data_IF_569429156789
#
_entry.id   IF_569429156789
#
_cell.length_a   1.000
_cell.length_b   1.000
_cell.length_c   1.000
_cell.angle_alpha   90.00
_cell.angle_beta   90.00
_cell.angle_gamma   90.00
#
_symmetry.space_group_name_H-M   'P 1'
#
loop_
_entity.id
_entity.type
_entity.pdbx_description
1 polymer ?
#
# COMPACT_ATOMS: atom_id res chain seq x y z
N UNK A 1 12.66 -0.93 37.51
CA UNK A 1 12.38 -0.85 36.16
C UNK A 1 11.18 0.03 35.35
N UNK A 2 11.14 0.58 34.57
CA UNK A 2 9.60 1.27 34.00
C UNK A 2 8.98 0.18 33.76
N UNK A 3 7.69 0.23 33.75
CA UNK A 3 6.50 -0.59 33.45
C UNK A 3 6.49 -0.05 31.90
N UNK A 4 7.14 0.83 31.26
CA UNK A 4 7.33 0.63 29.67
C UNK A 4 8.34 -0.19 29.54
N UNK A 5 9.65 -0.65 30.45
CA UNK A 5 10.74 -1.25 29.72
C UNK A 5 10.70 -3.12 29.79
N UNK A 6 9.51 -3.14 30.88
CA UNK A 6 8.64 -4.57 31.54
C UNK A 6 7.78 -4.87 30.06
N UNK A 7 7.08 -3.85 29.48
CA UNK A 7 6.51 -4.45 28.04
C UNK A 7 6.90 -4.64 27.04
N UNK A 8 7.80 -3.48 27.05
CA UNK A 8 9.17 -4.10 25.70
C UNK A 8 9.88 -5.56 25.77
N UNK A 9 10.31 -5.42 27.07
CA UNK A 9 10.88 -6.55 27.54
C UNK A 9 9.72 -8.24 27.27
N UNK A 10 8.85 -8.27 27.58
CA UNK A 10 7.89 -9.11 27.40
C UNK A 10 7.45 -9.13 25.65
N UNK A 11 7.45 -7.87 24.80
CA UNK A 11 7.16 -8.01 23.83
C UNK A 11 8.75 -8.74 22.93
N UNK A 12 9.59 -8.34 23.11
CA UNK A 12 11.12 -9.14 23.01
C UNK A 12 11.32 -10.30 23.13
N UNK A 13 10.36 -10.82 24.13
CA UNK A 13 10.13 -12.32 24.57
C UNK A 13 9.46 -12.93 23.59
N UNK A 14 8.38 -12.31 22.84
CA UNK A 14 7.49 -12.72 21.62
C UNK A 14 6.16 -12.52 22.21
N UNK A 15 5.91 -12.36 23.38
CA UNK A 15 4.72 -12.42 24.00
C UNK A 15 3.26 -11.54 23.02
N UNK A 16 2.68 -11.74 23.19
CA UNK A 16 1.38 -10.89 22.59
C UNK A 16 0.75 -9.86 23.14
N UNK A 17 0.19 -8.63 22.91
CA UNK A 17 -0.42 -7.97 23.45
C UNK A 17 -1.44 -8.06 24.56
N UNK A 18 -2.22 -9.20 24.63
CA UNK A 18 -2.89 -9.90 25.46
C UNK A 18 -2.37 -10.47 26.56
N UNK A 19 -1.19 -11.54 26.31
CA UNK A 19 -0.47 -12.15 27.46
C UNK A 19 0.27 -11.14 28.37
N UNK A 20 0.74 -9.90 27.46
CA UNK A 20 1.27 -8.69 28.01
C UNK A 20 0.39 -7.91 29.24
N UNK A 21 -0.78 -8.05 28.99
CA UNK A 21 -2.08 -7.26 29.74
C UNK A 21 -1.86 -8.15 30.80
N UNK A 22 -2.53 -9.53 30.56
CA UNK A 22 -2.24 -10.56 31.68
C UNK A 22 -1.34 -10.49 32.68
N UNK A 23 -0.09 -10.61 32.33
CA UNK A 23 1.71 -10.51 33.26
C UNK A 23 0.89 -9.02 33.77
N UNK A 24 0.63 -8.48 34.02
CA UNK A 24 0.65 -7.11 34.14
C UNK A 24 -0.53 -6.88 35.12
N UNK A 25 -1.74 -7.63 34.47
CA UNK A 25 -2.96 -7.22 35.93
C UNK A 25 -2.48 -8.07 36.89
N UNK A 26 -1.62 -9.29 36.83
CA UNK A 26 -1.12 -10.11 37.90
C UNK A 26 -0.30 -9.72 38.59
N UNK A 27 0.93 -8.05 38.29
CA UNK A 27 1.28 -7.51 38.52
C UNK A 27 0.65 -6.62 39.84
N UNK A 28 -0.49 -6.40 39.49
CA UNK A 28 -1.16 -5.19 40.24
C UNK A 28 -1.46 -4.14 39.68
N UNK A 29 -0.77 -4.04 38.08
CA UNK A 29 -1.30 -2.49 37.53
C UNK A 29 -2.72 -2.50 37.19
N UNK A 30 -3.51 -1.38 36.84
CA UNK A 30 -4.12 -0.95 36.98
C UNK A 30 -4.24 -0.83 35.35
N UNK A 31 -5.74 -1.71 35.06
CA UNK A 31 -6.10 -1.33 33.36
C UNK A 31 -5.44 -0.39 32.44
N UNK A 32 -6.03 0.73 32.91
CA UNK A 32 -5.89 2.33 32.08
C UNK A 32 -4.17 2.10 32.26
N UNK A 33 -3.54 2.14 33.42
CA UNK A 33 -2.32 2.32 33.36
C UNK A 33 -1.71 1.17 31.82
N UNK A 34 -2.30 -0.11 32.40
CA UNK A 34 -1.25 -0.99 31.30
C UNK A 34 -1.99 -0.34 29.88
N UNK A 35 -3.10 0.05 29.20
CA UNK A 35 -3.55 0.91 27.93
C UNK A 35 -2.10 2.10 28.11
N UNK A 36 -2.51 2.97 28.69
CA UNK A 36 -1.15 3.87 28.53
C UNK A 36 0.34 3.45 27.95
N UNK A 37 0.11 2.24 29.29
CA UNK A 37 2.27 2.15 29.19
C UNK A 37 1.98 1.31 27.55
N UNK A 38 0.95 0.23 26.82
CA UNK A 38 1.02 -0.51 25.56
C UNK A 38 0.71 0.92 24.65
N UNK A 39 -0.27 2.07 25.00
CA UNK A 39 -0.35 3.07 23.61
C UNK A 39 1.42 3.82 23.56
N UNK A 40 1.92 4.60 24.60
CA UNK A 40 3.31 4.84 24.97
C UNK A 40 4.52 3.64 24.38
N UNK A 41 4.58 2.44 24.74
CA UNK A 41 5.48 1.51 24.23
C UNK A 41 5.41 1.50 22.48
N UNK A 42 4.20 1.80 21.93
CA UNK A 42 4.04 1.62 20.88
C UNK A 42 4.46 2.62 19.83
N UNK A 43 4.55 3.89 20.54
CA UNK A 43 4.71 5.15 20.12
C UNK A 43 6.28 4.75 20.10
N UNK A 44 6.52 4.97 21.26
CA UNK A 44 8.27 4.83 21.36
C UNK A 44 8.81 3.76 20.47
N UNK A 45 8.49 2.60 20.20
CA UNK A 45 8.64 1.76 19.17
C UNK A 45 8.96 2.55 17.43
N UNK A 46 7.79 3.06 17.23
CA UNK A 46 7.82 3.40 15.75
C UNK A 46 8.85 4.65 15.69
N UNK A 47 8.91 5.26 16.74
CA UNK A 47 9.99 6.84 16.79
C UNK A 47 11.42 5.65 16.39
N UNK A 48 11.54 4.64 17.69
CA UNK A 48 12.92 4.49 17.15
C UNK A 48 13.61 3.52 16.27
N UNK A 49 12.23 2.68 15.40
CA UNK A 49 12.78 2.04 14.15
C UNK A 49 12.57 2.65 12.92
N UNK A 50 11.97 4.11 13.01
CA UNK A 50 12.12 5.43 12.13
C UNK A 50 13.37 5.95 11.64
N UNK A 51 13.96 6.17 12.98
CA UNK A 51 15.14 6.86 12.41
C UNK A 51 16.46 6.03 12.18
N UNK A 52 16.12 4.67 12.35
CA UNK A 52 17.54 3.76 11.48
C UNK A 52 17.64 3.38 10.37
N UNK A 53 16.57 4.05 9.70
CA UNK A 53 17.15 3.42 8.41
C UNK A 53 17.07 4.73 7.09
N UNK A 54 17.93 5.86 7.86
CA UNK A 54 18.43 7.41 7.18
C UNK A 54 20.08 7.07 7.05
N UNK A 55 20.54 6.71 8.05
CA UNK A 55 21.97 6.67 7.83
C UNK A 55 23.24 5.84 7.47
N UNK A 56 22.78 4.61 6.44
CA UNK A 56 23.15 3.84 6.23
C UNK A 56 23.34 3.49 4.64
N UNK A 57 23.31 4.76 3.69
CA UNK A 57 23.27 4.80 2.40
C UNK A 57 24.11 5.58 1.73
N UNK A 58 25.32 5.96 3.02
CA UNK A 58 25.67 7.27 2.47
C UNK A 58 27.76 7.17 2.70
N UNK A 59 28.40 5.91 2.65
CA UNK A 59 29.95 5.53 2.47
C UNK A 59 30.10 4.60 1.47
N UNK A 60 29.89 4.86 -0.14
CA UNK A 60 30.53 4.28 -1.06
C UNK A 60 30.40 4.65 -2.54
N UNK A 61 30.12 6.38 -2.44
CA UNK A 61 30.43 6.91 -3.70
C UNK A 61 31.08 8.00 -3.54
N UNK A 62 32.74 7.97 -3.70
CA UNK A 62 33.79 9.07 -3.93
C UNK A 62 33.25 10.01 -5.20
N UNK A 63 33.94 11.01 -4.58
CA UNK A 63 34.23 12.08 -5.64
C UNK A 63 33.50 12.93 -6.45
N UNK A 64 33.02 14.18 -6.17
CA UNK A 64 32.94 15.02 -7.53
C UNK A 64 32.49 16.33 -7.54
N UNK A 65 31.55 16.47 -6.06
CA UNK A 65 30.33 17.56 -6.17
C UNK A 65 30.76 18.63 -4.83
N UNK A 66 31.18 19.82 -5.92
CA UNK A 66 31.91 21.04 -4.42
C UNK A 66 31.02 21.64 -3.70
N UNK A 67 30.94 21.31 -2.47
CA UNK A 67 30.14 22.39 -1.73
C UNK A 67 29.92 24.06 -2.18
N UNK A 68 28.84 24.11 -2.97
CA UNK A 68 28.39 25.91 -2.64
C UNK A 68 28.36 25.83 -0.95
N UNK A 69 29.60 26.79 -0.54
CA UNK A 69 29.76 27.72 0.45
C UNK A 69 28.79 29.21 0.36
N UNK A 70 27.96 28.95 1.00
CA UNK A 70 26.42 30.05 1.49
C UNK A 70 26.85 31.17 2.41
N UNK A 71 27.27 32.59 1.71
CA UNK A 71 28.24 33.16 2.52
C UNK A 71 27.03 33.76 3.34
N UNK A 72 27.20 34.12 4.56
CA UNK A 72 25.98 34.80 5.78
C UNK A 72 26.45 36.33 5.63
N UNK A 73 25.98 37.02 5.05
CA UNK A 73 26.09 38.30 4.77
C UNK A 73 25.20 39.53 3.57
N UNK A 74 24.49 39.52 4.34
CA UNK A 74 23.58 40.78 3.19
C UNK A 74 22.07 41.31 4.26
N UNK A 75 22.46 42.21 4.76
CA UNK A 75 21.24 42.91 5.60
C UNK A 75 20.53 43.68 4.98
N UNK A 76 19.14 43.86 5.43
CA UNK A 76 18.03 44.73 4.97
C UNK A 76 17.04 44.46 3.30
N UNK A 77 15.78 44.17 3.44
CA UNK A 77 15.22 44.78 3.15
C UNK A 77 13.79 44.10 3.79
N UNK A 78 12.88 44.68 4.36
CA UNK A 78 11.82 44.81 5.18
C UNK A 78 10.68 44.74 4.34
N UNK A 79 10.24 43.37 3.79
CA UNK A 79 8.67 43.80 3.42
C UNK A 79 7.83 42.55 4.22
N UNK A 80 6.67 43.38 4.51
CA UNK A 80 5.55 43.19 5.47
C UNK A 80 4.96 42.55 4.42
N UNK A 81 4.46 41.01 4.13
CA UNK A 81 3.21 40.27 4.13
C UNK A 81 3.09 39.29 5.54
N UNK A 82 1.53 39.99 5.99
CA UNK A 82 0.69 39.29 6.77
C UNK A 82 0.06 38.31 5.93
N UNK A 83 -0.06 36.65 5.76
CA UNK A 83 -1.18 36.10 5.52
C UNK A 83 -1.68 35.20 6.35
N UNK A 84 -3.11 35.15 6.64
CA UNK A 84 -4.01 35.09 7.33
C UNK A 84 -4.18 33.71 7.41
N UNK A 85 -4.32 33.57 8.72
CA UNK A 85 -4.75 31.71 9.04
C UNK A 85 -6.28 32.24 8.81
N UNK A 86 -6.55 30.82 8.09
CA UNK A 86 -7.86 30.63 8.10
C UNK A 86 -8.68 30.04 9.58
N UNK A 87 -9.19 30.82 10.29
CA UNK A 87 -9.84 30.30 11.14
C UNK A 87 -10.93 29.06 10.86
N UNK A 88 -10.87 27.79 11.90
CA UNK A 88 -12.07 26.65 11.27
C UNK A 88 -13.13 27.24 12.33
N UNK A 89 -14.03 27.64 12.02
CA UNK A 89 -15.44 28.66 12.36
C UNK A 89 -16.31 27.49 13.14
N UNK A 90 -16.29 27.35 13.93
CA UNK A 90 -17.49 26.32 14.81
C UNK A 90 -18.57 27.02 14.58
N UNK A 91 -19.26 26.24 13.64
CA UNK A 91 -20.98 26.32 13.21
C UNK A 91 -22.17 25.20 13.61
N UNK A 92 -22.39 25.53 14.76
CA UNK A 92 -23.79 24.46 15.13
C UNK A 92 -25.13 24.76 14.48
N UNK A 93 -25.12 24.63 13.58
CA UNK A 93 -27.02 24.54 12.53
C UNK A 93 -27.52 23.39 13.01
N UNK A 94 -28.67 23.06 13.70
CA UNK A 94 -29.88 21.91 13.57
C UNK A 94 -30.19 22.55 12.13
N UNK A 95 -30.26 20.74 11.34
CA UNK A 95 -30.92 20.79 10.33
C UNK A 95 -32.40 19.68 11.01
N UNK A 96 -33.43 20.79 10.66
CA UNK A 96 -35.09 19.89 10.87
C UNK A 96 -35.17 18.97 10.01
N UNK A 97 -35.59 17.91 10.25
CA UNK A 97 -35.98 16.58 9.21
C UNK A 97 -37.17 17.47 8.58
N UNK A 98 -37.41 17.51 6.99
CA UNK A 98 -38.37 17.36 6.14
C UNK A 98 -38.00 15.48 5.78
N UNK A 99 -39.16 14.93 5.59
CA UNK A 99 -39.14 13.62 5.29
C UNK A 99 -39.58 14.44 3.64
N UNK A 100 -39.41 13.49 2.57
CA UNK A 100 -39.48 13.82 1.30
C UNK A 100 -39.69 12.19 1.11
N UNK A 101 -41.17 11.81 1.20
CA UNK A 101 -41.63 10.70 0.43
C UNK A 101 -41.16 10.81 -1.10
N UNK A 102 -40.38 9.63 -1.73
CA UNK A 102 -40.38 9.94 -3.14
C UNK A 102 -40.57 8.19 -3.35
N UNK A 103 -42.31 8.26 -3.97
CA UNK A 103 -42.68 6.52 -4.75
C UNK A 103 -42.00 6.79 -6.23
N UNK A 104 -41.45 5.67 -6.27
CA UNK A 104 -41.05 5.08 -7.52
C UNK A 104 -41.52 3.47 -7.84
N UNK A 105 -41.26 3.48 -9.05
CA UNK A 105 -42.02 2.01 -9.10
C UNK A 105 -41.25 0.74 -10.15
N UNK A 106 -41.83 -0.22 -9.69
CA UNK A 106 -41.37 -1.75 -9.72
C UNK A 106 -40.95 -1.33 -11.29
N UNK A 107 -39.54 -2.59 -11.06
CA UNK A 107 -38.66 -3.45 -12.25
C UNK A 107 -38.20 -4.53 -11.88
N UNK A 108 -38.59 -5.50 -12.02
CA UNK A 108 -38.58 -6.96 -12.13
C UNK A 108 -37.21 -7.41 -12.60
N UNK A 109 -36.04 -7.94 -11.71
CA UNK A 109 -35.34 -8.58 -11.92
C UNK A 109 -35.24 -10.03 -11.44
N UNK A 110 -36.03 -11.33 -11.36
CA UNK A 110 -35.41 -12.26 -10.94
C UNK A 110 -33.99 -12.72 -11.14
N UNK A 111 -32.93 -12.65 -9.96
CA UNK A 111 -31.64 -13.77 -9.73
C UNK A 111 -32.01 -14.36 -8.15
N UNK A 112 -31.79 -15.85 -8.81
CA UNK A 112 -31.74 -16.97 -7.49
C UNK A 112 -30.55 -17.07 -7.21
N UNK A 113 -31.08 -18.31 -6.27
CA UNK A 113 -30.20 -18.94 -5.17
C UNK A 113 -29.09 -18.27 -3.89
N UNK A 114 -30.00 -18.79 -2.96
CA UNK A 114 -29.55 -19.35 -1.72
C UNK A 114 -28.52 -19.03 -0.63
N UNK A 115 -28.94 -18.38 0.35
CA UNK A 115 -28.50 -18.20 1.72
C UNK A 115 -29.10 -17.52 2.55
N UNK A 116 -29.79 -18.25 3.75
CA UNK A 116 -30.33 -18.33 4.77
C UNK A 116 -30.23 -16.87 5.62
N UNK A 117 -31.20 -16.58 5.90
CA UNK A 117 -30.87 -15.56 7.19
C UNK A 117 -32.07 -15.18 7.86
N UNK A 118 -32.44 -15.70 9.25
CA UNK A 118 -33.82 -15.90 9.98
C UNK A 118 -34.60 -14.95 9.74
N UNK A 119 -35.78 -15.14 9.83
CA UNK A 119 -37.13 -14.15 9.85
C UNK A 119 -36.98 -13.65 11.37
N UNK A 120 -36.92 -12.24 11.56
CA UNK A 120 -37.49 -11.85 12.43
C UNK A 120 -39.05 -10.57 12.22
N UNK A 121 -40.03 -10.98 12.22
CA UNK A 121 -41.60 -10.40 12.42
C UNK A 121 -41.16 -8.81 12.17
N UNK A 122 -41.87 -8.54 11.37
CA UNK A 122 -42.65 -6.73 11.37
C UNK A 122 -44.18 -6.93 10.32
N UNK A 123 -45.13 -7.69 11.42
CA UNK A 123 -46.50 -7.60 11.54
C UNK A 123 -47.43 -6.37 11.57
N UNK A 124 -47.06 -5.46 10.78
CA UNK A 124 -47.96 -3.93 10.59
C UNK A 124 -49.31 -4.27 9.84
N UNK A 125 -50.23 -4.63 10.94
CA UNK A 125 -51.58 -4.34 10.73
C UNK A 125 -52.07 -2.94 10.11
N UNK A 126 -51.96 -3.01 9.15
CA UNK A 126 -53.15 -1.78 8.36
C UNK A 126 -54.71 -2.57 9.06
N UNK A 127 -55.55 -1.28 9.94
CA UNK A 127 -56.99 -1.65 9.76
C UNK A 127 -57.46 0.01 9.29
N UNK A 128 -57.69 0.17 8.20
CA UNK A 128 -58.72 0.99 7.99
C UNK A 128 -60.03 0.89 9.19
N UNK A 129 -60.22 1.99 9.31
CA UNK A 129 -61.52 2.43 10.04
C UNK A 129 -62.76 3.01 9.07
N UNK A 130 -63.66 1.99 9.18
CA UNK A 130 -65.04 2.58 9.09
C UNK A 130 -66.52 1.23 9.63
N UNK A 131 -67.02 1.88 10.47
CA UNK A 131 -68.65 1.36 10.01
C UNK A 131 -68.75 1.23 11.33
N UNK A 132 -69.86 1.72 12.79
CA UNK A 132 -71.41 1.69 12.49
C UNK A 132 -71.41 0.10 13.85
N UNK A 133 -71.27 0.44 15.14
CA UNK A 133 -72.68 0.44 15.92
C UNK A 133 -72.97 -0.86 16.25
N UNK A 134 -72.81 -1.61 17.33
CA UNK A 134 -73.81 -2.50 18.13
C UNK A 134 -73.04 -2.27 19.41
N UNK A 135 -74.23 -1.86 20.25
CA UNK A 135 -74.13 -2.14 21.66
C UNK A 135 -73.93 -3.35 21.18
N UNK A 136 -73.56 -4.13 22.76
CA UNK A 136 -73.26 -5.57 23.65
C UNK A 136 -73.00 -5.04 25.07
N UNK A 137 -73.86 -5.51 25.79
CA UNK A 137 -73.19 -5.52 27.54
C UNK A 137 -72.59 -6.68 27.60
N UNK A 138 -71.53 -6.04 28.84
CA UNK A 138 -71.05 -6.86 29.63
C UNK A 138 -70.43 -8.15 29.68
N UNK A 139 -69.51 -8.40 30.03
CA UNK A 139 -68.68 -9.32 30.22
C UNK A 139 -67.31 -8.71 30.60
N UNK A 140 -67.21 -8.24 32.16
CA UNK A 140 -65.57 -8.57 32.44
C UNK A 140 -64.60 -8.58 32.08
N UNK A 141 -63.96 -8.27 31.51
CA UNK A 141 -62.38 -8.62 31.06
C UNK A 141 -61.58 -8.48 32.39
N UNK A 142 -60.86 -9.13 32.58
CA UNK A 142 -59.95 -9.13 33.39
C UNK A 142 -59.02 -7.87 33.49
N UNK A 143 -58.76 -7.15 34.37
CA UNK A 143 -57.81 -5.99 34.98
C UNK A 143 -56.71 -6.60 35.00
N UNK A 144 -56.07 -7.24 33.69
CA UNK A 144 -54.20 -7.41 33.69
C UNK A 144 -53.66 -6.30 33.54
N UNK A 145 -53.64 -5.52 34.64
CA UNK A 145 -51.97 -5.02 34.77
C UNK A 145 -51.78 -3.68 33.45
N UNK A 146 -52.39 -3.22 33.85
CA UNK A 146 -51.98 -1.14 33.10
C UNK A 146 -50.87 -1.39 33.45
N UNK A 147 -49.69 -2.15 33.03
CA UNK A 147 -48.40 -1.93 32.81
C UNK A 147 -48.20 -0.36 32.39
N UNK A 148 -47.73 0.84 33.02
CA UNK A 148 -48.23 1.90 32.66
C UNK A 148 -47.15 2.32 31.20
N UNK A 149 -47.99 2.50 30.13
CA UNK A 149 -47.48 2.75 28.85
C UNK A 149 -46.37 4.07 28.99
N UNK A 150 -46.51 4.77 29.87
CA UNK A 150 -45.33 5.15 30.06
C UNK A 150 -43.72 4.56 30.65
N UNK A 151 -44.32 3.56 31.38
CA UNK A 151 -42.48 2.87 31.89
C UNK A 151 -42.66 1.46 30.71
N UNK A 152 -43.37 1.26 29.72
CA UNK A 152 -42.92 0.77 28.34
C UNK A 152 -42.47 1.83 27.32
N UNK A 153 -42.67 2.76 27.15
CA UNK A 153 -41.98 4.43 26.27
C UNK A 153 -40.91 4.16 27.13
N UNK A 154 -40.67 4.35 28.44
CA UNK A 154 -38.88 4.43 29.05
C UNK A 154 -38.12 3.27 28.60
N UNK A 155 -38.66 2.22 28.97
CA UNK A 155 -37.84 0.88 28.70
C UNK A 155 -37.78 1.38 27.00
N UNK A 156 -38.36 1.54 25.93
CA UNK A 156 -38.44 1.09 24.63
C UNK A 156 -37.41 2.50 24.85
N UNK A 157 -37.12 3.47 25.36
CA UNK A 157 -36.61 4.24 24.65
C UNK A 157 -34.89 4.60 25.07
N UNK A 158 -34.93 3.77 26.28
CA UNK A 158 -33.46 3.51 26.58
C UNK A 158 -33.18 2.00 25.75
N UNK A 159 -33.71 1.00 25.52
CA UNK A 159 -33.41 0.28 24.11
C UNK A 159 -32.90 0.60 23.13
N UNK A 160 -33.47 2.15 22.58
CA UNK A 160 -33.16 2.54 21.50
C UNK A 160 -31.97 3.06 21.17
N UNK A 161 -31.65 4.03 22.61
CA UNK A 161 -30.45 5.05 22.81
C UNK A 161 -29.29 3.52 23.19
N UNK A 162 -29.17 2.50 23.40
CA UNK A 162 -28.37 1.54 23.73
C UNK A 162 -28.06 0.71 22.20
N UNK A 163 -29.25 0.84 21.46
CA UNK A 163 -28.72 0.26 20.00
C UNK A 163 -27.99 1.39 19.34
N UNK A 164 -28.48 2.84 19.22
CA UNK A 164 -28.13 3.81 18.59
C UNK A 164 -26.48 4.01 19.12
N UNK A 165 -26.31 3.89 20.26
CA UNK A 165 -25.09 3.93 20.83
C UNK A 165 -23.95 2.76 19.93
N UNK A 166 -24.41 1.76 20.45
CA UNK A 166 -23.76 0.66 19.52
C UNK A 166 -23.45 0.96 18.06
N UNK A 167 -24.48 0.94 17.01
CA UNK A 167 -24.76 1.69 15.40
C UNK A 167 -23.05 2.67 15.57
N UNK A 168 -23.87 3.83 16.70
CA UNK A 168 -22.82 5.35 16.28
C UNK A 168 -21.21 4.54 16.47
N UNK A 169 -21.02 3.76 17.58
CA UNK A 169 -19.49 2.85 18.04
C UNK A 169 -19.23 2.24 16.65
N UNK A 170 -19.91 1.28 15.76
CA UNK A 170 -19.18 0.56 14.80
C UNK A 170 -18.91 1.38 13.70
N UNK A 171 -19.94 2.50 12.99
CA UNK A 171 -19.47 3.84 12.36
C UNK A 171 -18.43 4.35 12.24
N UNK A 172 -18.11 4.74 13.78
CA UNK A 172 -16.71 5.00 13.99
C UNK A 172 -15.50 3.94 13.75
N UNK A 173 -16.05 2.97 14.33
CA UNK A 173 -14.72 2.06 13.73
C UNK A 173 -14.60 1.45 12.47
N UNK A 174 -15.45 1.91 11.58
CA UNK A 174 -15.45 2.03 10.76
C UNK A 174 -15.17 2.81 9.62
N UNK A 175 -15.10 4.51 10.22
CA UNK A 175 -14.46 5.43 9.89
C UNK A 175 -13.10 5.24 9.75
N UNK A 176 -12.33 4.93 11.13
CA UNK A 176 -11.27 4.44 11.50
C UNK A 176 -10.44 2.98 10.98
N UNK A 177 -11.04 2.63 10.50
CA UNK A 177 -10.64 1.15 9.54
C UNK A 177 -10.52 1.88 7.80
N UNK A 178 -11.47 2.54 7.26
CA UNK A 178 -11.26 3.46 6.29
C UNK A 178 -10.01 4.40 5.92
N UNK A 179 -9.60 4.89 7.39
CA UNK A 179 -8.55 6.17 7.24
C UNK A 179 -7.48 4.91 7.24
N UNK A 180 -7.17 4.22 7.69
CA UNK A 180 -5.99 2.77 8.19
C UNK A 180 -6.06 2.51 6.44
N UNK A 181 -6.92 2.06 5.75
CA UNK A 181 -7.21 1.34 4.51
C UNK A 181 -7.03 2.72 3.65
N UNK A 182 -6.93 3.84 3.59
CA UNK A 182 -6.35 4.88 2.49
C UNK A 182 -5.03 5.00 2.51
N UNK A 183 -4.33 4.98 4.15
CA UNK A 183 -2.91 5.14 4.41
C UNK A 183 -2.23 4.02 3.80
N UNK A 184 -2.79 2.40 3.75
CA UNK A 184 -2.31 1.22 3.38
C UNK A 184 -2.19 1.28 1.96
N UNK A 185 -3.34 1.62 1.50
CA UNK A 185 -3.37 1.61 -0.67
C UNK A 185 -2.63 2.88 -0.75
N UNK A 186 -2.21 4.26 0.12
CA UNK A 186 -1.54 5.16 -0.44
C UNK A 186 0.08 4.67 -0.68
N UNK A 187 0.35 3.86 0.40
CA UNK A 187 1.80 3.18 0.64
C UNK A 187 1.84 2.06 -0.24
N UNK A 188 0.75 1.62 -0.87
CA UNK A 188 1.04 0.20 -1.75
C UNK A 188 1.22 0.82 -2.88
N UNK A 189 0.51 2.21 -3.78
CA UNK A 189 0.43 2.68 -4.88
C UNK A 189 1.83 3.60 -4.78
N UNK A 190 2.88 3.71 -3.85
CA UNK A 190 4.23 4.45 -3.69
C UNK A 190 5.04 3.27 -4.32
N UNK A 191 5.19 1.87 -3.17
CA UNK A 191 5.79 0.92 -3.52
C UNK A 191 5.74 0.15 -4.82
N UNK A 192 4.82 0.30 -5.64
CA UNK A 192 4.31 0.80 -7.10
C UNK A 192 5.15 0.91 -7.77
N UNK A 193 4.63 2.33 -7.66
CA UNK A 193 5.78 3.27 -8.47
C UNK A 193 7.22 3.12 -8.38
N UNK A 194 7.85 2.84 -7.12
CA UNK A 194 9.66 2.53 -7.12
C UNK A 194 9.63 1.51 -7.77
N UNK A 195 8.55 -0.11 -7.88
CA UNK A 195 8.55 -1.39 -8.21
C UNK A 195 9.10 -0.69 -9.60
N UNK A 196 7.94 -0.25 -10.30
CA UNK A 196 8.10 0.11 -11.98
C UNK A 196 9.17 1.06 -12.49
N UNK A 197 9.73 1.78 -11.57
CA UNK A 197 10.65 1.93 -11.28
C UNK A 197 12.20 1.64 -11.71
N UNK A 198 11.78 0.60 -10.75
CA UNK A 198 13.38 -0.08 -10.82
C UNK A 198 13.65 -0.69 -11.99
N UNK A 199 12.10 -1.80 -12.44
CA UNK A 199 11.90 -2.05 -13.54
C UNK A 199 12.58 -1.94 -15.25
N UNK A 200 11.88 -0.59 -15.10
CA UNK A 200 12.19 0.54 -15.99
C UNK A 200 14.08 0.30 -16.31
N UNK A 201 15.00 0.75 -14.93
CA UNK A 201 15.86 0.83 -15.13
C UNK A 201 16.55 -0.80 -14.86
N UNK A 202 16.06 -1.53 -14.67
CA UNK A 202 16.54 -2.82 -15.45
C UNK A 202 16.23 -3.15 -16.85
N UNK A 203 15.15 -2.84 -17.38
CA UNK A 203 15.47 -2.79 -18.91
C UNK A 203 16.28 -1.92 -19.36
N UNK A 204 16.12 -0.89 -19.09
CA UNK A 204 17.27 0.16 -19.70
C UNK A 204 18.55 -0.80 -19.61
N UNK A 205 19.27 -0.85 -18.62
CA UNK A 205 20.82 -1.70 -18.04
C UNK A 205 20.83 -3.07 -18.69
N UNK A 206 19.51 -3.94 -19.44
CA UNK A 206 19.68 -4.96 -19.93
C UNK A 206 20.05 -4.79 -21.46
N UNK A 207 19.42 -3.49 -21.91
CA UNK A 207 19.36 -3.29 -23.57
C UNK A 207 20.19 -2.27 -23.81
N UNK A 208 21.03 -1.59 -22.75
CA UNK A 208 22.42 -0.95 -22.89
C UNK A 208 23.85 -2.45 -22.77
N UNK A 209 23.22 -3.17 -21.87
CA UNK A 209 24.69 -4.68 -22.21
C UNK A 209 24.28 -5.29 -23.09
N UNK A 210 23.26 -5.57 -23.53
CA UNK A 210 23.07 -6.19 -24.91
C UNK A 210 23.48 -5.40 -26.25
N UNK A 211 23.40 -3.93 -26.14
CA UNK A 211 23.95 -3.51 -27.25
C UNK A 211 25.15 -3.15 -26.95
N UNK A 212 26.14 -3.14 -25.94
CA UNK A 212 27.79 -3.21 -25.88
C UNK A 212 28.10 -4.68 -25.88
N UNK A 213 27.94 -5.79 -26.02
CA UNK A 213 28.01 -7.13 -26.33
C UNK A 213 27.74 -7.47 -27.85
N UNK A 214 26.88 -6.76 -28.28
CA UNK A 214 26.95 -6.87 -29.84
C UNK A 214 27.82 -6.04 -30.31
N UNK A 215 27.61 -4.86 -30.27
CA UNK A 215 28.93 -4.38 -30.73
C UNK A 215 30.61 -4.92 -30.46
N UNK A 216 30.74 -5.12 -29.04
CA UNK A 216 31.64 -5.93 -28.77
C UNK A 216 32.02 -7.00 -29.65
N UNK A 217 30.61 -7.71 -29.93
CA UNK A 217 31.27 -9.06 -31.40
C UNK A 217 30.98 -8.36 -32.35
N UNK A 218 30.94 -7.42 -33.02
CA UNK A 218 31.13 -6.44 -34.20
C UNK A 218 32.12 -6.33 -34.55
N UNK A 219 32.42 -5.55 -33.52
CA UNK A 219 34.26 -5.23 -33.69
C UNK A 219 35.07 -6.59 -33.24
N UNK A 220 35.12 -7.33 -32.79
CA UNK A 220 35.96 -8.74 -32.40
C UNK A 220 35.75 -9.88 -34.38
N UNK A 221 34.09 -9.41 -34.88
CA UNK A 221 34.35 -9.74 -36.01
C UNK A 221 35.07 -9.02 -36.97
N UNK A 222 35.11 -7.93 -37.03
CA UNK A 222 35.94 -6.76 -38.09
C UNK A 222 37.43 -7.26 -37.46
N UNK A 223 37.64 -7.37 -36.49
CA UNK A 223 39.41 -7.48 -36.61
C UNK A 223 39.32 -8.83 -36.80
N UNK A 224 38.69 -9.74 -36.51
CA UNK A 224 38.87 -11.32 -37.29
C UNK A 224 39.09 -11.09 -38.96
N UNK A 225 38.09 -10.74 -39.65
CA UNK A 225 38.13 -10.33 -40.83
C UNK A 225 39.45 -9.65 -41.31
N UNK A 226 39.84 -8.51 -40.55
CA UNK A 226 41.40 -7.95 -40.53
C UNK A 226 42.41 -9.39 -40.62
N UNK A 227 42.47 -9.77 -39.88
CA UNK A 227 43.34 -11.00 -39.59
C UNK A 227 43.16 -11.75 -40.92
N UNK A 228 42.29 -12.53 -40.83
CA UNK A 228 41.89 -13.04 -42.18
C UNK A 228 42.28 -12.71 -43.47
N UNK A 229 42.21 -11.54 -43.76
CA UNK A 229 42.94 -10.78 -44.71
C UNK A 229 44.20 -10.41 -44.26
N UNK A 230 44.67 -10.44 -43.88
CA UNK A 230 45.95 -9.80 -43.35
C UNK A 230 46.75 -11.31 -43.84
N UNK A 231 46.69 -12.34 -43.57
CA UNK A 231 47.33 -13.75 -43.48
C UNK A 231 47.20 -14.35 -44.72
N UNK A 232 46.04 -13.83 -45.16
CA UNK A 232 45.45 -14.17 -46.86
C UNK A 232 46.76 -13.39 -47.43
N UNK A 233 46.85 -12.00 -47.57
CA UNK A 233 47.94 -11.22 -48.41
C UNK A 233 49.23 -11.79 -47.43
N UNK A 234 49.58 -12.64 -46.96
CA UNK A 234 50.97 -12.77 -46.47
C UNK A 234 51.15 -14.28 -47.21
N UNK A 235 50.37 -15.32 -46.92
CA UNK A 235 49.88 -16.68 -47.71
C UNK A 235 50.41 -16.55 -49.16
N UNK A 236 49.11 -16.14 -49.43
CA UNK A 236 49.33 -15.85 -51.24
C UNK A 236 50.83 -15.75 -51.92
N UNK A 237 51.55 -14.50 -51.65
CA UNK A 237 53.11 -14.91 -52.00
C UNK A 237 53.90 -15.71 -51.68
N UNK A 238 53.98 -16.18 -50.24
CA UNK A 238 54.31 -17.70 -49.66
C UNK A 238 54.60 -18.75 -50.57
N UNK A 239 53.09 -18.66 -50.73
CA UNK A 239 52.51 -20.08 -51.71
C UNK A 239 52.40 -19.95 -52.78
N UNK A 240 52.80 -18.61 -53.93
CA UNK A 240 52.74 -18.64 -55.25
C UNK A 240 54.18 -18.63 -55.19
N UNK A 241 55.64 -18.06 -54.40
CA UNK A 241 56.91 -18.12 -54.99
C UNK A 241 56.87 -19.92 -54.48
N UNK A 242 56.56 -20.50 -53.28
CA UNK A 242 56.55 -21.93 -53.92
C UNK A 242 56.24 -22.60 -55.07
N UNK A 243 55.44 -22.23 -55.35
CA UNK A 243 54.94 -23.15 -56.57
C UNK A 243 55.47 -22.68 -57.92
N UNK A 244 55.63 -21.81 -57.86
CA UNK A 244 57.04 -20.99 -59.11
C UNK A 244 58.43 -21.26 -58.86
N UNK A 245 59.19 -21.83 -57.70
CA UNK A 245 60.31 -22.76 -57.85
C UNK A 245 60.00 -24.07 -58.44
N UNK A 246 58.83 -24.46 -57.92
CA UNK A 246 58.64 -25.97 -58.46
C UNK A 246 58.41 -26.36 -60.04
N UNK A 247 57.77 -24.70 -61.24
CA UNK A 247 57.81 -24.73 -62.24
C UNK A 247 59.15 -25.33 -62.71
N UNK A 248 60.00 -23.86 -62.07
CA UNK A 248 61.25 -23.72 -63.07
C UNK A 248 62.46 -25.14 -62.98
N UNK A 249 62.20 -25.67 -61.91
CA UNK A 249 63.00 -26.88 -61.72
C UNK A 249 62.25 -28.23 -62.59
N UNK A 250 61.47 -28.03 -63.02
CA UNK A 250 60.58 -29.17 -63.65
C UNK A 250 61.02 -28.88 -65.22
N UNK A 251 61.24 -27.50 -65.37
CA UNK A 251 61.28 -27.23 -67.09
C UNK A 251 63.04 -27.30 -67.29
N UNK A 252 63.52 -27.07 -66.09
CA UNK A 252 65.29 -26.93 -66.05
C UNK A 252 65.61 -28.62 -66.24
N UNK A 253 65.22 -29.58 -65.93
CA UNK A 253 65.01 -30.78 -66.05
C UNK A 253 65.09 -31.36 -67.36
N UNK A 254 63.45 -30.89 -67.78
CA UNK A 254 63.17 -31.51 -69.55
C UNK A 254 64.19 -30.83 -70.57
N UNK A 255 64.96 -29.72 -70.36
CA UNK A 255 65.96 -29.43 -71.35
C UNK A 255 66.99 -30.14 -71.14
N UNK A 256 67.58 -30.60 -69.87
CA UNK A 256 68.66 -30.90 -70.13
C UNK A 256 68.66 -32.82 -70.57
N UNK A 257 67.30 -33.16 -71.04
CA UNK A 257 67.18 -34.59 -71.31
C UNK A 257 67.00 -34.69 -73.27
N UNK A 258 66.57 -33.38 -73.37
CA UNK A 258 66.49 -33.28 -75.34
C UNK A 258 68.06 -32.85 -76.00
N UNK A 259 68.90 -33.14 -75.01
CA UNK A 259 70.56 -32.58 -75.66
C UNK A 259 71.30 -34.01 -75.51
N UNK A 260 71.08 -34.85 -75.64
CA UNK A 260 71.54 -36.54 -75.70
C UNK A 260 70.83 -37.28 -76.67
#
# INVERSE_FOLDING_TARGET
MSTIDQVRQLRMSGKTDGEIIADLQEQGLNPREINDVLSRSKVKDAVFNGQQQTEEFSEDFGAGMQSSIMNPNSQVQQNQYQEQYPGYENQNSQRSYKKQTQEMPGEASSIDSGQTIPEAYSNYQDYENQGQGYQNQGQEYQQYNAVNTETMTEIASQLMDEKIMKITSALKDLTDMKSILDVQVRKMDERLTRIESIIDSLQTSLIRKTSEQEQNISDIKTELHGMQTGFSKMINPMVDRTREHHVHNKVASKKKSKKK
#
